data_IF_436111168147
#
_entry.id   IF_436111168147
#
_cell.length_a   1.000
_cell.length_b   1.000
_cell.length_c   1.000
_cell.angle_alpha   90.00
_cell.angle_beta   90.00
_cell.angle_gamma   90.00
#
_symmetry.space_group_name_H-M   'P 1'
#
loop_
_entity.id
_entity.type
_entity.pdbx_description
1 polymer ?
#
# COMPACT_ATOMS: atom_id res chain seq x y z
N UNK A 1 11.49 64.72 -30.58
CA UNK A 1 11.11 66.56 -30.92
C UNK A 1 11.27 67.22 -29.70
N UNK A 2 12.51 68.17 -30.63
CA UNK A 2 12.85 69.56 -29.66
C UNK A 2 11.30 69.95 -29.00
N UNK A 3 11.19 70.15 -27.87
CA UNK A 3 10.37 70.60 -26.74
C UNK A 3 10.60 72.08 -26.82
N UNK A 4 10.01 72.86 -27.43
CA UNK A 4 10.32 74.69 -27.68
C UNK A 4 9.71 74.95 -26.15
N UNK A 5 10.44 75.27 -25.16
CA UNK A 5 10.58 75.77 -24.13
C UNK A 5 9.61 77.57 -24.12
N UNK A 6 8.32 77.28 -24.64
CA UNK A 6 8.31 78.74 -24.62
C UNK A 6 7.52 79.26 -23.00
N UNK A 7 8.45 80.92 -22.70
CA UNK A 7 8.23 81.40 -21.50
C UNK A 7 6.89 82.44 -22.14
N UNK A 8 6.08 81.88 -20.23
CA UNK A 8 5.09 83.37 -20.41
C UNK A 8 5.58 84.32 -20.80
N UNK A 9 4.46 85.39 -21.25
CA UNK A 9 4.66 86.90 -21.28
C UNK A 9 5.37 87.68 -20.13
N UNK A 10 4.81 87.20 -19.18
CA UNK A 10 5.28 88.33 -18.19
C UNK A 10 6.81 87.95 -17.90
N UNK A 11 7.27 86.45 -18.30
CA UNK A 11 8.91 86.35 -17.67
C UNK A 11 9.25 87.18 -19.53
N UNK A 12 9.01 86.66 -20.17
CA UNK A 12 9.37 87.33 -21.62
C UNK A 12 9.81 88.81 -21.29
N UNK A 13 8.77 89.21 -20.50
CA UNK A 13 8.99 90.70 -20.73
C UNK A 13 10.22 91.32 -19.52
N UNK A 14 10.42 90.56 -18.84
CA UNK A 14 11.04 90.63 -17.61
C UNK A 14 12.78 90.56 -18.05
N UNK A 15 12.54 89.52 -19.21
CA UNK A 15 14.57 89.42 -19.93
C UNK A 15 14.43 90.00 -20.76
N UNK A 16 13.40 90.61 -21.37
CA UNK A 16 13.58 91.64 -22.96
C UNK A 16 14.46 90.66 -23.96
N UNK A 17 15.64 91.16 -24.60
CA UNK A 17 16.21 90.77 -25.53
C UNK A 17 17.25 89.41 -24.62
N UNK A 18 17.03 89.53 -23.71
CA UNK A 18 17.87 87.62 -23.39
C UNK A 18 17.05 86.96 -22.69
N UNK A 19 15.68 87.07 -22.94
CA UNK A 19 14.93 85.58 -23.13
C UNK A 19 15.74 84.58 -23.98
N UNK A 20 15.51 84.64 -25.55
CA UNK A 20 16.55 83.52 -25.91
C UNK A 20 17.64 82.54 -24.96
N UNK A 21 18.18 83.51 -24.72
CA UNK A 21 19.34 82.82 -23.87
C UNK A 21 18.69 81.92 -22.70
N UNK A 22 17.99 82.61 -22.18
CA UNK A 22 17.14 81.93 -20.65
C UNK A 22 16.45 80.67 -21.46
N UNK A 23 15.52 80.22 -22.23
CA UNK A 23 15.13 79.48 -22.71
C UNK A 23 16.21 78.37 -23.43
N UNK A 24 17.20 78.58 -24.04
CA UNK A 24 18.14 78.23 -24.14
C UNK A 24 18.79 77.19 -22.62
N UNK A 25 19.22 78.05 -21.99
CA UNK A 25 19.97 77.22 -20.63
C UNK A 25 18.49 76.68 -20.28
N UNK A 26 17.45 76.44 -20.28
CA UNK A 26 16.02 75.91 -19.59
C UNK A 26 16.20 74.71 -20.43
N UNK A 27 16.34 74.53 -21.78
CA UNK A 27 16.09 73.73 -22.50
C UNK A 27 17.39 72.57 -22.80
N UNK A 28 18.64 73.46 -22.54
CA UNK A 28 19.86 72.44 -21.81
C UNK A 28 19.64 72.24 -20.50
N UNK A 29 19.19 72.66 -19.47
CA UNK A 29 19.26 72.01 -17.76
C UNK A 29 17.86 70.87 -17.58
N UNK A 30 17.01 71.36 -18.22
CA UNK A 30 16.01 70.13 -18.71
C UNK A 30 16.50 69.10 -19.26
N UNK A 31 17.47 68.91 -20.78
CA UNK A 31 17.73 67.98 -21.21
C UNK A 31 18.40 66.83 -20.37
N UNK A 32 19.52 67.57 -19.48
CA UNK A 32 20.47 67.08 -18.87
C UNK A 32 19.61 66.32 -17.54
N UNK A 33 19.00 67.29 -17.33
CA UNK A 33 18.16 66.37 -16.00
C UNK A 33 17.13 65.55 -16.58
N UNK A 34 16.67 65.50 -17.99
CA UNK A 34 15.68 64.49 -18.08
C UNK A 34 16.97 63.19 -18.78
N UNK A 35 17.90 63.16 -19.14
CA UNK A 35 19.14 62.09 -19.23
C UNK A 35 19.41 61.94 -17.75
N UNK A 36 20.26 62.18 -17.11
CA UNK A 36 20.22 62.14 -15.64
C UNK A 36 19.06 60.92 -15.15
N UNK A 37 17.61 61.78 -14.76
CA UNK A 37 16.67 61.11 -14.31
C UNK A 37 16.45 59.38 -15.07
N UNK A 38 16.41 59.74 -16.48
CA UNK A 38 16.50 58.19 -16.92
C UNK A 38 17.33 57.50 -16.97
N UNK A 39 18.89 57.38 -17.18
CA UNK A 39 19.65 56.92 -16.45
C UNK A 39 19.72 56.27 -15.53
N UNK A 40 19.06 57.44 -14.07
CA UNK A 40 19.30 57.05 -12.51
C UNK A 40 17.74 55.91 -12.92
N UNK A 41 16.62 55.81 -13.56
CA UNK A 41 15.55 55.00 -13.19
C UNK A 41 16.51 53.97 -14.24
N UNK A 42 17.04 53.49 -15.15
CA UNK A 42 18.10 52.41 -15.93
C UNK A 42 18.75 51.41 -14.65
N UNK A 43 19.72 52.44 -13.97
CA UNK A 43 20.41 51.52 -12.83
C UNK A 43 19.52 51.53 -11.76
N UNK A 44 18.27 52.03 -11.40
CA UNK A 44 17.52 51.33 -10.46
C UNK A 44 16.66 50.16 -11.13
N UNK A 45 16.31 49.92 -12.19
CA UNK A 45 15.55 48.87 -12.74
C UNK A 45 16.42 47.54 -13.20
N UNK A 46 17.84 47.88 -13.42
CA UNK A 46 18.85 46.79 -13.65
C UNK A 46 19.48 46.38 -11.95
N UNK A 47 19.35 47.35 -10.88
CA UNK A 47 19.85 46.43 -9.64
C UNK A 47 18.55 45.21 -9.25
N UNK A 48 17.53 46.56 -9.44
CA UNK A 48 16.14 45.13 -8.97
C UNK A 48 15.67 43.96 -9.86
N UNK A 49 16.52 44.23 -11.13
CA UNK A 49 16.28 42.80 -11.96
C UNK A 49 17.68 41.43 -11.76
N UNK A 50 18.54 42.52 -10.75
CA UNK A 50 19.62 41.72 -10.75
C UNK A 50 19.46 40.68 -9.53
N UNK A 51 18.76 41.65 -8.77
CA UNK A 51 18.12 41.16 -7.23
C UNK A 51 17.39 39.82 -7.84
N UNK A 52 15.98 40.42 -8.21
CA UNK A 52 15.07 39.26 -8.61
C UNK A 52 15.67 38.02 -9.16
N UNK A 53 16.38 38.24 -10.30
CA UNK A 53 16.92 37.20 -10.78
C UNK A 53 18.01 36.29 -9.51
N UNK A 54 18.85 37.20 -8.83
CA UNK A 54 19.61 35.78 -8.01
C UNK A 54 18.43 35.66 -6.78
N UNK A 55 17.37 36.56 -6.22
CA UNK A 55 16.58 35.65 -5.40
C UNK A 55 15.97 34.63 -6.15
N UNK A 56 15.55 34.53 -7.55
CA UNK A 56 15.08 33.06 -8.08
C UNK A 56 16.21 32.19 -8.36
N UNK A 57 17.28 32.21 -8.68
CA UNK A 57 18.12 31.39 -8.59
C UNK A 57 18.81 30.60 -7.10
N UNK A 58 18.36 31.60 -6.00
CA UNK A 58 18.25 30.74 -4.94
C UNK A 58 17.01 30.07 -4.82
N UNK A 59 16.10 30.52 -5.30
CA UNK A 59 14.73 29.85 -5.22
C UNK A 59 15.22 28.63 -5.69
N UNK A 60 15.51 28.51 -6.96
CA UNK A 60 15.13 27.62 -7.91
C UNK A 60 16.67 26.43 -7.38
N UNK A 61 17.38 26.74 -6.57
CA UNK A 61 18.50 25.78 -5.87
C UNK A 61 17.97 25.15 -4.81
N UNK A 62 17.32 26.06 -4.20
CA UNK A 62 16.76 25.28 -2.97
C UNK A 62 15.29 24.65 -3.07
N UNK A 63 15.06 24.69 -3.58
CA UNK A 63 14.01 23.77 -4.35
C UNK A 63 14.42 22.12 -5.16
N UNK A 64 16.10 22.65 -5.92
CA UNK A 64 15.94 21.49 -6.34
C UNK A 64 16.95 20.62 -5.14
N UNK A 65 17.23 21.41 -4.38
CA UNK A 65 17.93 20.34 -2.62
C UNK A 65 16.68 19.71 -2.25
N UNK A 66 15.59 20.32 -1.83
CA UNK A 66 14.47 19.75 -1.26
C UNK A 66 14.19 18.60 -1.88
N UNK A 67 14.07 18.85 -3.57
CA UNK A 67 13.82 17.59 -4.80
C UNK A 67 14.51 16.47 -4.21
N UNK A 68 15.86 16.44 -4.16
CA UNK A 68 16.91 15.70 -4.24
C UNK A 68 16.32 15.32 -2.85
N UNK A 69 16.11 15.73 -1.53
CA UNK A 69 16.10 14.90 -0.53
C UNK A 69 14.77 14.65 -0.45
N UNK A 70 13.93 15.23 -0.67
CA UNK A 70 12.41 14.21 -0.30
C UNK A 70 12.49 12.87 -1.14
N UNK A 71 13.40 12.41 -2.83
CA UNK A 71 13.47 11.76 -3.46
C UNK A 71 14.43 10.55 -3.04
N UNK A 72 15.02 10.85 -1.72
CA UNK A 72 16.13 9.94 -1.37
C UNK A 72 15.17 9.26 -0.01
N UNK A 73 14.64 10.32 0.54
CA UNK A 73 13.55 10.05 1.75
C UNK A 73 12.50 8.89 1.46
N UNK A 74 12.13 9.04 -0.12
CA UNK A 74 10.95 8.04 -0.56
C UNK A 74 11.59 6.85 -1.07
N UNK A 75 12.71 6.78 -1.51
CA UNK A 75 13.85 5.71 -1.99
C UNK A 75 13.98 4.72 -0.54
N UNK A 76 14.24 5.52 0.18
CA UNK A 76 14.95 4.85 1.76
C UNK A 76 13.18 4.10 2.30
N UNK A 77 12.53 4.81 1.93
CA UNK A 77 11.03 4.59 2.95
C UNK A 77 10.88 2.82 1.83
N UNK A 78 10.66 3.36 0.66
CA UNK A 78 10.23 2.37 -0.46
C UNK A 78 10.81 1.18 0.11
N UNK A 79 12.29 0.93 0.29
CA UNK A 79 13.14 0.04 0.65
C UNK A 79 12.72 -0.62 1.56
N UNK A 80 12.77 -0.01 2.97
CA UNK A 80 12.05 -0.38 4.23
C UNK A 80 11.13 -1.12 4.32
N UNK A 81 9.52 -0.91 3.79
CA UNK A 81 8.77 -1.27 2.69
C UNK A 81 8.78 -2.52 2.51
N UNK A 82 9.45 -2.94 1.68
CA UNK A 82 9.69 -3.99 0.56
C UNK A 82 10.39 -5.01 1.47
N UNK A 83 11.68 -4.68 2.54
CA UNK A 83 12.37 -5.77 3.33
C UNK A 83 11.00 -5.84 4.43
N UNK A 84 10.20 -5.26 4.93
CA UNK A 84 8.96 -5.71 5.82
C UNK A 84 8.16 -6.57 5.55
N UNK A 85 7.46 -6.27 4.33
CA UNK A 85 6.70 -7.19 3.14
C UNK A 85 7.61 -8.24 3.13
N UNK A 86 8.77 -8.67 2.92
CA UNK A 86 9.55 -9.49 2.43
C UNK A 86 9.60 -10.57 3.33
N UNK A 87 9.70 -9.76 4.89
CA UNK A 87 9.72 -10.28 6.32
C UNK A 87 8.64 -10.94 6.98
N UNK A 88 7.42 -10.14 6.39
CA UNK A 88 5.98 -10.67 6.61
C UNK A 88 5.53 -11.79 6.10
N UNK A 89 6.19 -11.63 4.95
CA UNK A 89 5.60 -13.06 3.69
C UNK A 89 6.14 -14.00 4.42
N UNK A 90 7.46 -14.13 4.37
CA UNK A 90 8.32 -15.24 4.75
C UNK A 90 7.92 -16.03 6.18
N UNK A 91 7.28 -15.22 7.41
CA UNK A 91 6.63 -15.39 8.62
C UNK A 91 5.54 -16.34 8.18
N UNK A 92 4.74 -15.41 7.37
CA UNK A 92 3.46 -16.09 7.25
C UNK A 92 3.56 -17.34 6.08
N UNK A 93 4.54 -17.97 5.52
CA UNK A 93 5.03 -19.14 4.67
C UNK A 93 5.07 -20.21 5.90
N UNK A 94 6.03 -19.95 6.77
CA UNK A 94 6.54 -20.52 7.86
C UNK A 94 5.44 -21.18 8.68
N UNK A 95 4.63 -20.20 9.05
CA UNK A 95 3.25 -20.09 9.88
C UNK A 95 2.23 -21.55 9.35
N UNK A 96 1.73 -20.87 7.98
CA UNK A 96 1.39 -21.85 6.79
C UNK A 96 2.01 -23.54 6.54
N UNK A 97 2.54 -23.43 6.62
CA UNK A 97 3.89 -24.25 6.57
C UNK A 97 3.80 -25.27 7.91
N UNK A 98 3.88 -24.79 9.02
CA UNK A 98 3.58 -25.53 10.65
C UNK A 98 2.27 -25.63 10.60
N UNK A 99 0.93 -25.02 10.41
CA UNK A 99 -0.35 -25.40 10.38
C UNK A 99 -0.45 -26.49 9.68
N UNK A 100 0.04 -26.83 8.58
CA UNK A 100 -0.18 -27.98 7.40
C UNK A 100 0.57 -29.36 7.90
N UNK A 101 2.07 -29.00 8.67
CA UNK A 101 2.65 -30.33 9.25
C UNK A 101 1.46 -30.71 10.57
N UNK A 102 0.75 -29.87 11.07
CA UNK A 102 0.39 -29.87 12.11
C UNK A 102 -1.29 -30.95 11.96
N UNK A 103 -1.74 -30.39 10.95
CA UNK A 103 -2.70 -30.70 10.28
C UNK A 103 -2.89 -32.60 9.50
N UNK A 104 -1.65 -32.62 9.47
CA UNK A 104 -1.82 -33.37 8.49
C UNK A 104 -1.38 -34.92 9.43
N UNK A 105 -1.10 -34.14 11.09
CA UNK A 105 -0.59 -35.22 12.20
C UNK A 105 -1.75 -35.50 12.51
N UNK A 106 -2.63 -34.82 12.86
CA UNK A 106 -3.78 -34.64 13.49
C UNK A 106 -4.86 -35.68 12.73
N UNK A 107 -4.58 -35.57 11.58
CA UNK A 107 -5.46 -36.27 10.37
C UNK A 107 -4.83 -37.95 10.65
N UNK A 108 -3.88 -38.03 10.56
CA UNK A 108 -3.10 -38.97 10.89
C UNK A 108 -3.09 -39.91 11.98
N UNK A 109 -3.26 -39.42 13.24
CA UNK A 109 -3.87 -39.68 14.38
C UNK A 109 -5.34 -40.17 14.26
N UNK A 110 -6.03 -39.16 13.44
CA UNK A 110 -7.35 -39.60 13.87
C UNK A 110 -7.66 -41.01 12.53
N UNK A 111 -6.98 -40.95 11.26
CA UNK A 111 -7.47 -42.31 10.70
C UNK A 111 -6.87 -43.49 11.53
N UNK A 112 -5.83 -43.55 12.25
CA UNK A 112 -4.92 -44.69 12.90
C UNK A 112 -6.71 -44.89 14.35
N UNK A 113 -6.75 -43.95 14.87
CA UNK A 113 -7.88 -44.45 15.82
C UNK A 113 -8.71 -44.98 15.34
N UNK A 114 -9.63 -44.48 14.38
CA UNK A 114 -10.46 -45.13 13.13
C UNK A 114 -10.57 -46.19 12.80
N UNK A 115 -9.46 -46.35 12.13
CA UNK A 115 -8.93 -47.94 11.72
C UNK A 115 -9.10 -48.96 13.07
N UNK A 116 -7.93 -48.71 14.02
CA UNK A 116 -8.24 -49.45 15.13
C UNK A 116 -9.53 -49.81 15.52
N UNK A 117 -10.46 -48.41 15.68
CA UNK A 117 -12.12 -48.80 16.15
C UNK A 117 -12.63 -49.31 15.08
N UNK A 118 -12.33 -49.98 13.68
CA UNK A 118 -13.08 -50.19 12.96
C UNK A 118 -12.38 -52.11 13.16
N UNK A 119 -11.02 -52.08 13.18
CA UNK A 119 -10.73 -53.22 13.72
C UNK A 119 -11.02 -54.15 15.18
N UNK A 120 -11.56 -53.42 16.04
CA UNK A 120 -12.34 -53.68 17.46
C UNK A 120 -13.69 -54.48 16.74
N UNK A 121 -14.17 -53.59 16.07
CA UNK A 121 -15.46 -53.67 15.21
C UNK A 121 -15.78 -54.72 15.09
N UNK A 122 -14.70 -55.29 13.81
CA UNK A 122 -14.84 -56.09 12.84
C UNK A 122 -14.13 -57.97 13.91
N UNK A 123 -13.44 -57.40 15.01
CA UNK A 123 -13.23 -58.09 15.41
C UNK A 123 -14.37 -59.31 16.66
N UNK A 124 -15.41 -57.97 17.37
CA UNK A 124 -16.11 -58.04 17.74
C UNK A 124 -17.18 -58.92 17.10
N UNK A 125 -17.64 -58.64 15.73
CA UNK A 125 -18.48 -59.33 14.77
C UNK A 125 -18.52 -60.37 14.72
N UNK A 126 -17.10 -61.10 14.41
CA UNK A 126 -16.72 -62.08 14.01
C UNK A 126 -16.47 -63.17 15.30
N UNK A 127 -16.47 -62.42 16.61
CA UNK A 127 -16.80 -63.89 18.21
C UNK A 127 -18.21 -63.65 18.15
N UNK A 128 -18.98 -62.48 17.85
CA UNK A 128 -20.13 -63.01 17.72
C UNK A 128 -20.90 -63.66 16.92
N UNK A 129 -20.92 -63.81 15.32
CA UNK A 129 -21.05 -64.82 14.37
C UNK A 129 -20.57 -66.48 15.21
N UNK A 130 -19.17 -66.40 15.31
CA UNK A 130 -18.73 -68.07 16.07
C UNK A 130 -19.46 -68.10 16.95
N UNK A 131 -20.33 -67.45 18.18
CA UNK A 131 -21.05 -67.82 19.54
C UNK A 131 -22.48 -68.08 18.69
N UNK A 132 -22.97 -67.50 17.77
CA UNK A 132 -24.06 -67.64 17.24
C UNK A 132 -24.00 -68.96 16.37
N UNK A 133 -22.92 -69.56 15.45
CA UNK A 133 -22.90 -70.54 15.00
C UNK A 133 -22.75 -71.53 15.50
N UNK A 134 -22.09 -71.42 16.79
CA UNK A 134 -22.26 -72.69 18.11
C UNK A 134 -23.49 -72.76 18.25
N UNK A 135 -24.60 -72.01 18.64
CA UNK A 135 -25.04 -71.99 19.37
C UNK A 135 -26.39 -72.66 18.33
N UNK A 136 -26.81 -72.23 17.26
CA UNK A 136 -27.71 -72.57 16.17
C UNK A 136 -27.07 -74.63 15.91
N UNK A 137 -25.63 -74.31 16.04
CA UNK A 137 -25.18 -76.53 15.83
C UNK A 137 -25.81 -77.31 17.07
N UNK A 138 -25.72 -76.85 18.03
CA UNK A 138 -26.14 -77.07 19.58
C UNK A 138 -27.54 -77.32 19.13
N UNK A 139 -28.42 -76.26 18.80
CA UNK A 139 -29.57 -75.86 18.56
C UNK A 139 -30.25 -77.17 17.67
N UNK A 140 -29.18 -77.35 16.42
CA UNK A 140 -29.88 -78.34 15.26
C UNK A 140 -29.35 -79.41 15.86
N UNK A 141 -28.42 -80.05 16.74
CA UNK A 141 -27.90 -81.60 17.16
C UNK A 141 -29.17 -81.95 17.90
N UNK A 142 -29.41 -80.84 18.81
CA UNK A 142 -30.50 -81.08 19.79
C UNK A 142 -31.59 -81.61 19.48
N UNK A 143 -32.24 -80.86 17.94
CA UNK A 143 -33.61 -81.16 17.37
C UNK A 143 -33.34 -82.72 16.65
N UNK A 144 -32.42 -82.58 16.00
CA UNK A 144 -32.52 -83.94 15.32
C UNK A 144 -32.34 -85.11 16.77
N UNK A 145 -31.56 -84.80 17.81
CA UNK A 145 -31.42 -86.06 18.48
C UNK A 145 -33.22 -86.21 19.01
N UNK A 146 -33.72 -85.25 19.50
CA UNK A 146 -35.06 -85.13 19.84
C UNK A 146 -36.25 -85.27 19.46
N UNK A 147 -35.92 -85.67 17.86
CA UNK A 147 -37.09 -85.37 16.98
C UNK A 147 -37.54 -87.18 16.73
N UNK A 148 -36.92 -88.50 17.19
CA UNK A 148 -38.02 -89.66 17.06
C UNK A 148 -38.14 -89.76 18.25
N UNK A 149 -37.90 -89.26 19.86
CA UNK A 149 -38.46 -89.52 21.12
C UNK A 149 -40.07 -88.59 21.23
N UNK A 150 -39.79 -87.39 20.52
CA UNK A 150 -41.29 -86.33 20.62
C UNK A 150 -42.33 -87.27 19.31
N UNK A 151 -41.86 -87.48 17.98
CA UNK A 151 -42.57 -88.05 17.34
C UNK A 151 -43.29 -89.36 18.14
N UNK A 152 -42.86 -90.46 18.93
CA UNK A 152 -43.43 -91.40 19.41
C UNK A 152 -43.96 -91.22 20.69
N UNK A 153 -43.73 -90.12 21.01
CA UNK A 153 -44.58 -89.38 22.43
C UNK A 153 -46.31 -88.63 21.73
N UNK A 154 -46.00 -88.05 20.56
CA UNK A 154 -47.39 -87.82 19.94
C UNK A 154 -48.28 -88.93 19.40
N UNK A 155 -47.06 -90.02 18.88
CA UNK A 155 -47.97 -90.85 18.23
C UNK A 155 -48.63 -91.85 19.02
N UNK A 156 -48.44 -91.59 20.89
CA UNK A 156 -49.04 -92.13 22.06
C UNK A 156 -50.16 -91.73 22.58
N UNK A 157 -49.99 -90.14 22.39
CA UNK A 157 -51.02 -89.43 23.23
C UNK A 157 -52.09 -88.84 22.05
N UNK A 158 -52.20 -88.69 21.23
CA UNK A 158 -53.16 -89.26 19.58
C UNK A 158 -52.94 -90.22 18.66
N UNK A 159 -53.72 -90.58 19.35
CA UNK A 159 -54.08 -92.28 18.07
C UNK A 159 -55.01 -91.80 16.87
#
# INVERSE_FOLDING_TARGET
>A
MPHFIKLPEEVAAVFGDAAPKFVDFLATTFSIQGDEVAHMSAISFERTLEKETSSIRLEIAELRTDTQTAIAELRTDTQTAIADLRTETMTAIADLRTDTQTAITDLRSEMKADFSDMQKQISGIHKDISAQTKWILVGLAAAVTLYPIVTRLVSRLFP
#
